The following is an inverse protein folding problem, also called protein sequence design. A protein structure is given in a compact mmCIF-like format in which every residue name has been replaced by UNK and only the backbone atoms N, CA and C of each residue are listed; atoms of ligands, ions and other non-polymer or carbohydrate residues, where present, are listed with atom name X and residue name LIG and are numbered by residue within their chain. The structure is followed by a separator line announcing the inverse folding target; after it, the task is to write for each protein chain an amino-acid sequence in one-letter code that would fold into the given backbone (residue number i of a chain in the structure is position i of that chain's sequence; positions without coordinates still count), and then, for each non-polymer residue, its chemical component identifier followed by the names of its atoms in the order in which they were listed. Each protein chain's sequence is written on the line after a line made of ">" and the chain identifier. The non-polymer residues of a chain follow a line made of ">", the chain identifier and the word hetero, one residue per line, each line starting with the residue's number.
data_IF_949305934339
#
_entry.id   IF_949305934339
#
_cell.length_a   1.000
_cell.length_b   1.000
_cell.length_c   1.000
_cell.angle_alpha   90.00
_cell.angle_beta   90.00
_cell.angle_gamma   90.00
#
_symmetry.space_group_name_H-M   'P 1'
#
loop_
_entity.id
_entity.type
_entity.pdbx_description
1 polymer ?
#
# COMPACT_ATOMS: atom_id res chain seq x y z
N UNK A 1 -1.91 13.15 11.43
CA UNK A 1 -1.56 13.09 12.91
C UNK A 1 -2.43 13.95 13.65
N UNK A 2 -3.07 13.78 14.68
CA UNK A 2 -3.79 13.62 15.59
C UNK A 2 -4.02 12.33 16.20
N UNK A 3 -4.98 13.20 17.57
CA UNK A 3 -5.52 11.92 18.40
C UNK A 3 -6.71 10.98 17.18
N UNK A 4 -6.27 9.58 17.20
CA UNK A 4 -7.47 9.57 16.40
C UNK A 4 -8.83 8.82 17.29
N UNK A 5 -10.26 8.96 16.94
CA UNK A 5 -11.00 8.39 17.63
C UNK A 5 -10.56 7.51 18.51
N UNK A 6 -11.48 6.25 19.09
CA UNK A 6 -11.28 4.90 19.14
C UNK A 6 -12.30 3.62 18.00
N UNK A 7 -11.88 3.11 18.16
CA UNK A 7 -12.02 2.19 17.44
C UNK A 7 -13.75 1.60 17.61
N UNK A 8 -14.21 1.87 16.00
CA UNK A 8 -15.43 1.73 16.40
C UNK A 8 -15.83 0.34 15.48
N UNK A 9 -16.36 -0.87 16.94
CA UNK A 9 -16.73 -2.13 16.78
C UNK A 9 -17.54 -2.05 15.33
N UNK A 10 -18.17 -1.02 14.86
CA UNK A 10 -19.14 -1.40 13.94
C UNK A 10 -18.59 -0.87 12.19
N UNK A 11 -17.50 -0.43 12.49
CA UNK A 11 -16.71 -0.13 11.12
C UNK A 11 -16.53 -1.30 10.44
N UNK A 12 -16.52 -2.56 10.03
CA UNK A 12 -16.57 -3.61 9.41
C UNK A 12 -17.67 -3.64 8.68
N UNK A 13 -18.66 -3.88 9.67
CA UNK A 13 -20.03 -3.71 8.91
C UNK A 13 -20.10 -2.46 8.11
N UNK A 14 -19.84 -1.51 8.85
CA UNK A 14 -20.66 0.00 7.90
C UNK A 14 -19.57 -0.06 6.67
N UNK A 15 -18.42 -0.17 6.51
CA UNK A 15 -17.66 -0.19 5.24
C UNK A 15 -18.08 -1.70 4.38
N UNK A 16 -18.63 -3.09 4.56
CA UNK A 16 -19.34 -4.03 3.78
C UNK A 16 -20.36 -3.51 3.69
N UNK A 17 -21.84 -2.77 4.21
CA UNK A 17 -22.91 -2.06 3.92
C UNK A 17 -22.23 -1.24 2.87
N UNK A 18 -21.68 -0.26 3.18
CA UNK A 18 -20.93 1.20 1.93
C UNK A 18 -20.84 0.31 0.61
N UNK A 19 -20.21 -0.84 0.28
CA UNK A 19 -19.48 -1.49 -0.64
C UNK A 19 -20.83 -2.40 -1.45
N UNK A 20 -21.61 -3.07 -0.93
CA UNK A 20 -22.64 -3.26 -1.45
C UNK A 20 -23.48 -2.43 -2.23
N UNK A 21 -23.89 -1.07 -1.12
CA UNK A 21 -24.51 -0.15 -1.78
C UNK A 21 -24.32 0.63 -2.75
N UNK A 22 -22.99 0.75 -3.14
CA UNK A 22 -22.38 0.97 -4.50
C UNK A 22 -22.11 0.44 -5.64
N UNK A 23 -22.05 -1.24 -4.88
CA UNK A 23 -22.21 -2.56 -6.01
C UNK A 23 -20.95 -2.37 -6.76
N UNK A 24 -20.02 -2.03 -6.04
CA UNK A 24 -19.00 -2.44 -6.48
C UNK A 24 -18.23 -3.90 -7.26
N UNK A 25 -17.51 -3.92 -8.37
CA UNK A 25 -16.90 -5.55 -8.44
C UNK A 25 -15.49 -5.41 -7.99
N UNK A 26 -14.77 -4.23 -7.88
CA UNK A 26 -13.76 -4.39 -6.86
C UNK A 26 -13.22 -3.65 -5.71
N UNK A 27 -12.86 -3.51 -4.69
CA UNK A 27 -12.96 -2.83 -3.62
C UNK A 27 -11.51 -2.61 -3.09
N UNK A 28 -10.76 -0.99 -2.66
CA UNK A 28 -9.39 -0.77 -2.16
C UNK A 28 -9.74 -0.06 -1.08
N UNK A 29 -9.40 -1.04 0.40
CA UNK A 29 -9.79 -0.41 1.50
C UNK A 29 -8.66 0.05 2.45
N UNK A 30 -8.49 1.04 2.82
CA UNK A 30 -7.50 1.83 2.89
C UNK A 30 -7.94 2.23 4.61
N UNK A 31 -6.65 2.36 5.63
CA UNK A 31 -6.94 3.45 6.88
C UNK A 31 -6.21 4.12 7.08
N UNK A 32 -6.00 4.97 7.95
CA UNK A 32 -4.77 5.57 8.89
C UNK A 32 -4.25 4.58 9.53
N UNK A 33 -2.98 4.99 9.97
CA UNK A 33 -2.23 4.58 11.17
C UNK A 33 -2.94 4.35 12.38
N UNK A 34 -2.55 3.19 12.89
CA UNK A 34 -2.97 2.94 14.53
C UNK A 34 -2.15 2.75 15.16
N UNK A 35 -1.22 3.15 15.19
CA UNK A 35 0.20 3.10 16.12
C UNK A 35 -0.45 3.24 17.72
N UNK A 36 -1.34 3.58 17.88
CA UNK A 36 -2.35 3.73 19.12
C UNK A 36 -2.26 2.68 20.03
N UNK A 37 -2.74 1.59 18.70
CA UNK A 37 -3.19 0.30 19.65
C UNK A 37 -2.43 -0.86 19.28
N UNK A 38 -2.65 -1.75 20.36
CA UNK A 38 -1.52 -2.35 20.43
C UNK A 38 -1.36 -3.28 18.99
N UNK A 39 -2.44 -3.67 18.76
CA UNK A 39 -2.27 -4.32 17.53
C UNK A 39 -2.06 -4.07 15.59
N UNK A 40 -2.11 -2.40 16.15
CA UNK A 40 -1.98 -1.39 14.87
C UNK A 40 -2.98 -1.48 14.24
N UNK A 41 -4.38 -1.91 14.47
CA UNK A 41 -5.80 -2.24 14.24
C UNK A 41 -5.96 -3.02 12.95
N UNK A 42 -4.78 -4.37 13.02
CA UNK A 42 -4.85 -5.31 12.43
C UNK A 42 -6.13 -6.49 12.63
N UNK A 43 -7.01 -6.38 13.73
CA UNK A 43 -7.90 -7.14 14.32
C UNK A 43 -9.01 -6.46 12.90
N UNK A 44 -9.42 -5.51 13.00
CA UNK A 44 -10.38 -4.63 12.51
C UNK A 44 -10.35 -4.55 11.31
N UNK A 45 -8.91 -4.58 10.79
CA UNK A 45 -8.56 -5.16 9.30
C UNK A 45 -9.39 -6.10 8.81
N UNK A 46 -8.77 -7.45 9.56
CA UNK A 46 -9.54 -8.76 9.45
C UNK A 46 -10.92 -9.03 9.43
N UNK A 47 -11.58 -8.33 10.38
CA UNK A 47 -12.89 -7.78 10.03
C UNK A 47 -13.60 -7.45 9.33
N UNK A 48 -13.33 -6.53 9.12
CA UNK A 48 -13.38 -6.00 8.07
C UNK A 48 -13.70 -6.61 6.42
N UNK A 49 -12.34 -7.14 6.23
CA UNK A 49 -11.93 -7.90 5.03
C UNK A 49 -13.11 -9.51 5.10
N UNK A 50 -13.50 -9.80 6.65
CA UNK A 50 -14.62 -10.91 6.22
C UNK A 50 -16.07 -10.05 6.23
N UNK A 51 -16.22 -8.72 7.04
CA UNK A 51 -17.83 -8.62 6.67
C UNK A 51 -17.68 -8.08 5.34
N UNK A 52 -17.04 -7.68 4.46
CA UNK A 52 -16.95 -7.09 3.17
C UNK A 52 -17.10 -8.64 2.04
N UNK A 53 -16.31 -9.75 2.35
CA UNK A 53 -16.81 -10.73 1.72
C UNK A 53 -18.17 -11.59 1.61
N UNK A 54 -18.35 -11.81 3.18
CA UNK A 54 -19.66 -12.29 3.77
C UNK A 54 -20.68 -11.60 3.03
N UNK A 55 -20.70 -10.31 3.15
CA UNK A 55 -21.81 -9.05 2.25
C UNK A 55 -21.62 -9.06 1.03
N UNK A 56 -20.30 -9.02 0.31
CA UNK A 56 -20.27 -9.01 -1.15
C UNK A 56 -19.37 -9.79 -1.97
N UNK A 57 -20.41 -11.21 -1.89
CA UNK A 57 -19.24 -12.83 -2.12
C UNK A 57 -18.64 -12.81 -3.45
N UNK A 58 -18.99 -11.19 -4.21
CA UNK A 58 -18.59 -11.04 -5.47
C UNK A 58 -17.59 -9.68 -5.95
N UNK A 59 -17.52 -9.08 -4.82
CA UNK A 59 -16.39 -8.51 -4.99
C UNK A 59 -15.31 -8.66 -4.50
N UNK A 60 -14.18 -8.38 -5.42
CA UNK A 60 -12.60 -8.43 -4.84
C UNK A 60 -12.51 -7.38 -4.29
N UNK A 61 -11.38 -7.54 -3.28
CA UNK A 61 -10.59 -6.83 -1.99
C UNK A 61 -9.42 -6.72 -2.23
N UNK A 62 -8.91 -5.31 -2.37
CA UNK A 62 -7.54 -5.08 -1.93
C UNK A 62 -7.27 -4.11 -0.80
N UNK A 63 -6.22 -4.47 0.23
CA UNK A 63 -6.17 -3.81 1.09
C UNK A 63 -4.69 -2.77 1.62
N UNK A 64 -4.69 -1.53 1.22
CA UNK A 64 -3.89 -0.84 1.46
C UNK A 64 -3.39 -0.58 2.94
N UNK A 65 -2.46 -1.36 3.84
CA UNK A 65 -2.05 -1.84 4.61
C UNK A 65 -0.98 -0.94 5.54
N UNK A 66 -0.76 -0.58 6.40
CA UNK A 66 0.28 0.13 7.35
C UNK A 66 1.60 -1.10 7.53
N UNK A 67 2.66 -1.11 7.72
CA UNK A 67 3.47 -1.61 7.78
C UNK A 67 3.54 -2.26 9.44
N UNK A 68 2.48 -2.22 10.22
CA UNK A 68 2.47 -2.73 11.32
C UNK A 68 3.53 -2.81 12.57
N UNK A 69 4.70 -1.83 12.57
CA UNK A 69 6.25 -2.19 12.95
C UNK A 69 6.70 -3.53 12.70
N UNK A 70 6.21 -3.75 11.52
CA UNK A 70 6.99 -5.54 11.41
C UNK A 70 6.61 -6.60 12.39
N UNK A 71 5.48 -6.16 12.66
CA UNK A 71 5.05 -7.18 13.59
C UNK A 71 4.08 -8.21 13.08
N UNK A 72 4.61 -10.16 12.57
CA UNK A 72 4.66 -10.72 11.93
C UNK A 72 2.76 -10.88 12.19
N UNK A 73 2.29 -10.92 13.82
CA UNK A 73 1.34 -11.36 14.04
C UNK A 73 0.03 -10.64 13.96
N UNK A 74 0.71 -9.42 13.22
CA UNK A 74 -0.38 -8.57 13.05
C UNK A 74 -0.66 -8.76 11.42
N UNK A 75 0.17 -8.87 11.00
CA UNK A 75 0.51 -9.55 9.48
C UNK A 75 0.09 -10.77 8.97
N UNK A 76 0.34 -11.72 9.83
CA UNK A 76 -0.74 -12.88 9.74
C UNK A 76 -2.27 -12.61 9.50
N UNK A 77 -2.99 -11.72 10.30
CA UNK A 77 -4.41 -11.43 10.85
C UNK A 77 -4.59 -11.46 9.00
N UNK A 78 -3.81 -10.43 8.31
CA UNK A 78 -4.19 -10.12 6.92
C UNK A 78 -3.87 -10.85 5.85
N UNK A 79 -3.10 -12.03 6.21
CA UNK A 79 -2.60 -13.33 5.66
C UNK A 79 -3.72 -14.30 5.51
N UNK A 80 -4.11 -14.68 7.08
CA UNK A 80 -5.14 -15.21 6.83
C UNK A 80 -7.14 -15.16 6.55
N UNK A 81 -7.18 -13.62 6.51
CA UNK A 81 -8.26 -13.54 5.55
C UNK A 81 -8.09 -13.22 3.99
N UNK A 82 -7.02 -13.50 3.56
CA UNK A 82 -6.28 -13.79 2.45
C UNK A 82 -6.70 -12.75 1.27
N UNK A 83 -7.01 -11.08 1.41
CA UNK A 83 -7.64 -10.76 0.10
C UNK A 83 -6.72 -10.38 -1.50
N UNK A 84 -7.63 -10.37 -2.18
CA UNK A 84 -6.81 -10.51 -3.42
C UNK A 84 -5.33 -9.89 -4.30
N UNK A 85 -5.62 -8.69 -3.46
CA UNK A 85 -4.51 -8.06 -2.98
C UNK A 85 -4.08 -7.62 -1.74
N UNK A 86 -3.25 -7.52 -1.50
CA UNK A 86 -2.15 -6.84 -0.34
C UNK A 86 -1.43 -5.88 -0.94
N UNK A 87 -1.50 -4.69 -0.63
CA UNK A 87 -0.74 -3.32 -0.61
C UNK A 87 0.18 -3.23 0.53
N UNK A 88 1.17 -2.63 -0.07
CA UNK A 88 2.00 -1.61 1.12
C UNK A 88 2.95 -1.09 0.41
N UNK A 89 2.75 0.96 0.47
CA UNK A 89 3.53 1.63 -0.40
C UNK A 89 4.93 1.89 0.45
N UNK A 90 5.90 1.71 -0.39
CA UNK A 90 7.51 2.78 -0.37
C UNK A 90 7.26 4.17 -0.36
N UNK A 91 6.19 5.09 -1.32
CA UNK A 91 6.03 5.85 -1.19
C UNK A 91 7.31 6.84 -1.96
N UNK A 92 8.30 6.57 -1.95
CA UNK A 92 9.51 7.01 -2.10
C UNK A 92 10.49 6.30 -2.10
N UNK A 93 11.63 6.78 -2.69
CA UNK A 93 12.81 6.39 -3.31
C UNK A 93 14.12 5.84 -2.05
N UNK A 94 14.55 5.18 -1.77
CA UNK A 94 15.65 5.13 -0.06
C UNK A 94 15.73 6.36 0.54
N UNK A 95 16.70 7.14 -0.43
CA UNK A 95 17.12 7.88 0.40
C UNK A 95 16.43 9.30 0.29
N UNK A 96 15.25 9.43 -0.22
CA UNK A 96 14.20 9.82 0.44
C UNK A 96 12.95 9.96 1.75
N UNK A 97 13.04 8.80 1.72
CA UNK A 97 12.22 7.87 2.82
C UNK A 97 12.32 8.13 4.26
N UNK A 98 13.41 9.19 4.41
CA UNK A 98 13.63 9.61 5.53
C UNK A 98 12.61 11.26 6.01
N UNK A 99 12.83 12.07 4.64
CA UNK A 99 11.90 13.34 4.90
C UNK A 99 10.56 12.55 4.48
N UNK A 100 10.18 12.12 3.56
CA UNK A 100 8.79 11.83 3.17
C UNK A 100 7.96 11.24 3.81
N UNK A 101 8.75 10.32 4.81
CA UNK A 101 7.82 9.36 5.63
C UNK A 101 8.57 9.15 7.08
N UNK A 102 9.03 10.19 7.45
CA UNK A 102 9.52 10.23 9.01
C UNK A 102 9.88 8.95 9.96
N UNK A 103 8.43 8.36 9.90
CA UNK A 103 8.04 7.59 10.84
C UNK A 103 8.61 5.54 10.46
N UNK A 104 8.12 5.99 8.80
CA UNK A 104 8.22 4.46 7.87
C UNK A 104 10.17 3.91 8.03
N UNK A 105 10.73 2.88 7.41
CA UNK A 105 11.75 2.24 7.13
C UNK A 105 11.40 1.83 5.85
N UNK A 106 12.42 2.18 4.81
CA UNK A 106 12.19 1.40 3.44
C UNK A 106 12.62 -0.15 3.55
N UNK A 107 13.31 -0.13 4.49
CA UNK A 107 13.70 -1.65 4.59
C UNK A 107 12.83 -2.46 5.31
N UNK A 108 11.95 -1.62 6.48
CA UNK A 108 10.99 -2.94 6.91
C UNK A 108 9.95 -2.53 5.76
N UNK A 109 9.71 -1.73 5.21
CA UNK A 109 8.42 -2.14 4.17
C UNK A 109 8.31 -2.88 3.02
N UNK A 110 10.13 -3.18 2.77
CA UNK A 110 10.31 -4.43 1.87
C UNK A 110 10.02 -5.61 2.78
N UNK A 111 10.56 -5.41 3.54
CA UNK A 111 10.32 -6.78 4.58
C UNK A 111 8.79 -7.41 4.63
N UNK A 112 7.76 -6.43 4.75
CA UNK A 112 6.69 -6.53 4.79
C UNK A 112 6.16 -7.39 3.77
N UNK A 113 6.39 -6.43 2.69
CA UNK A 113 6.00 -7.15 1.33
C UNK A 113 6.63 -8.51 0.79
N UNK A 114 7.68 -8.82 1.59
CA UNK A 114 8.54 -9.80 1.15
C UNK A 114 7.65 -11.24 2.04
N UNK A 115 7.45 -10.39 3.46
CA UNK A 115 6.84 -11.43 3.94
C UNK A 115 5.07 -11.97 3.97
N UNK A 116 4.53 -10.81 3.87
CA UNK A 116 3.52 -11.67 2.94
C UNK A 116 3.54 -12.39 1.40
N UNK A 117 4.29 -12.24 0.52
CA UNK A 117 4.72 -13.04 -0.82
C UNK A 117 4.58 -14.41 0.09
N UNK A 118 5.92 -14.51 1.00
CA UNK A 118 6.69 -15.94 1.43
C UNK A 118 5.90 -16.49 2.15
N UNK A 119 4.29 -15.92 2.48
CA UNK A 119 3.43 -16.79 3.54
C UNK A 119 2.09 -16.60 2.43
N UNK A 120 1.53 -16.52 1.04
CA UNK A 120 0.45 -17.31 0.46
C UNK A 120 0.06 -16.03 0.01
N UNK A 121 0.28 -14.88 0.09
CA UNK A 121 -0.44 -13.53 -0.54
C UNK A 121 -0.28 -13.66 -2.26
N UNK A 122 -1.27 -13.88 -3.18
CA UNK A 122 -1.10 -14.02 -4.07
C UNK A 122 -0.63 -12.71 -5.58
N UNK A 123 -0.58 -11.70 -4.52
CA UNK A 123 -0.59 -10.57 -5.42
C UNK A 123 -0.25 -9.32 -4.46
N UNK A 124 1.22 -8.96 -4.41
CA UNK A 124 1.13 -7.86 -3.52
C UNK A 124 1.56 -6.51 -4.43
N UNK A 125 1.31 -5.79 -4.06
CA UNK A 125 1.08 -4.50 -4.73
C UNK A 125 2.59 -3.35 -4.00
N UNK A 126 2.36 -2.07 -4.38
CA UNK A 126 3.65 -1.22 -4.00
C UNK A 126 2.95 -0.05 -4.94
N UNK A 127 3.21 1.27 -4.43
CA UNK A 127 2.85 2.85 -4.59
C UNK A 127 4.27 3.50 -4.35
N UNK A 128 4.90 4.26 -5.55
CA UNK A 128 5.53 5.58 -5.31
C UNK A 128 5.27 6.59 -5.64
N UNK A 129 5.50 8.13 -5.35
CA UNK A 129 5.19 9.59 -5.72
C UNK A 129 6.20 9.67 -5.85
N UNK A 130 6.94 10.29 -7.53
CA UNK A 130 7.31 11.13 -8.20
C UNK A 130 7.16 12.11 -7.99
N UNK A 131 8.59 12.95 -8.53
CA UNK A 131 8.60 14.18 -8.66
C UNK A 131 8.98 14.80 -6.86
N UNK A 132 9.60 14.32 -6.21
CA UNK A 132 9.95 14.78 -5.14
C UNK A 132 11.20 14.87 -4.51
N UNK A 133 11.98 14.85 -5.79
CA UNK A 133 13.68 15.09 -5.91
C UNK A 133 14.54 13.76 -6.73
N UNK A 134 13.76 12.64 -6.58
CA UNK A 134 14.76 11.39 -7.15
C UNK A 134 15.02 11.70 -8.29
N UNK A 135 16.04 10.40 -8.26
CA UNK A 135 16.72 10.73 -9.68
C UNK A 135 16.14 9.54 -10.71
N UNK A 136 16.41 8.84 -11.44
CA UNK A 136 15.27 8.09 -12.52
C UNK A 136 16.82 6.42 -11.68
N UNK A 137 17.88 6.77 -11.79
CA UNK A 137 18.22 5.61 -11.58
C UNK A 137 17.27 5.14 -10.02
N UNK A 138 17.43 6.35 -9.33
CA UNK A 138 17.10 5.55 -7.77
C UNK A 138 15.56 5.08 -8.25
N UNK A 139 14.83 5.64 -8.76
CA UNK A 139 13.54 5.07 -9.11
C UNK A 139 13.34 3.11 -9.42
N UNK A 140 14.56 3.22 -10.53
CA UNK A 140 14.65 2.15 -11.34
C UNK A 140 15.48 1.01 -9.84
N UNK A 141 15.98 1.42 -9.34
CA UNK A 141 16.60 0.90 -7.95
C UNK A 141 15.41 0.29 -7.40
N UNK A 142 14.84 1.37 -6.77
CA UNK A 142 13.70 0.78 -5.96
C UNK A 142 12.57 0.36 -6.54
N UNK A 143 12.05 0.13 -7.97
CA UNK A 143 11.50 -0.98 -8.24
C UNK A 143 12.51 -2.19 -8.78
N UNK A 144 13.83 -1.98 -8.70
CA UNK A 144 14.36 -3.70 -8.58
C UNK A 144 14.18 -4.38 -6.97
N UNK A 145 13.95 -3.87 -6.37
CA UNK A 145 14.31 -3.37 -4.67
C UNK A 145 12.20 -4.41 -4.55
N UNK A 146 11.83 -3.58 -5.08
CA UNK A 146 10.03 -4.31 -5.00
C UNK A 146 10.57 -5.18 -5.75
N UNK A 147 10.72 -5.96 -6.67
CA UNK A 147 11.06 -7.00 -7.32
C UNK A 147 11.38 -8.04 -6.87
N UNK A 148 12.68 -7.95 -6.53
CA UNK A 148 13.78 -8.70 -5.57
C UNK A 148 12.82 -9.55 -4.19
N UNK A 149 11.87 -8.66 -3.57
CA UNK A 149 11.26 -9.18 -2.77
C UNK A 149 9.35 -9.94 -3.23
N UNK A 150 9.35 -9.85 -4.67
CA UNK A 150 8.27 -10.50 -5.17
C UNK A 150 6.99 -10.23 -5.50
N UNK A 151 7.20 -8.51 -5.43
CA UNK A 151 6.21 -7.78 -5.68
C UNK A 151 5.57 -7.91 -6.80
N UNK A 152 4.14 -8.48 -6.93
CA UNK A 152 3.79 -8.19 -8.38
C UNK A 152 3.19 -6.99 -9.08
N UNK A 153 2.76 -5.82 -8.72
CA UNK A 153 2.64 -4.49 -9.06
C UNK A 153 2.55 -3.16 -8.52
N UNK A 154 3.48 -2.48 -9.48
CA UNK A 154 3.61 -1.42 -8.79
C UNK A 154 2.80 -0.20 -9.58
N UNK A 155 2.49 1.08 -8.90
CA UNK A 155 2.11 2.25 -8.89
C UNK A 155 2.86 3.40 -9.09
N UNK A 156 3.46 3.90 -10.13
CA UNK A 156 4.13 5.26 -9.91
C UNK A 156 3.08 6.49 -10.37
N UNK A 157 2.94 7.64 -9.51
CA UNK A 157 2.50 8.43 -9.50
C UNK A 157 2.84 10.09 -8.90
N UNK A 158 2.17 10.79 -9.73
CA UNK A 158 2.88 12.08 -9.82
C UNK A 158 3.01 12.94 -7.96
N UNK A 159 3.49 13.16 -7.01
CA UNK A 159 3.26 13.90 -6.05
C UNK A 159 2.85 15.26 -6.33
N UNK A 160 1.54 15.36 -5.68
CA UNK A 160 1.32 16.83 -5.70
C UNK A 160 1.10 17.43 -4.31
N UNK A 161 2.05 18.56 -4.27
CA UNK A 161 1.72 19.14 -2.66
C UNK A 161 0.65 19.36 -2.11
N UNK A 162 0.29 18.54 -1.12
CA UNK A 162 -1.18 18.44 -0.66
C UNK A 162 -1.35 20.11 0.28
N UNK A 163 -0.22 20.88 1.10
CA UNK A 163 -0.95 22.23 1.74
C UNK A 163 0.37 22.73 1.62
N UNK A 164 0.76 24.09 1.79
CA UNK A 164 2.13 24.65 2.21
C UNK A 164 2.88 24.11 3.35
N UNK A 165 2.59 23.25 4.30
CA UNK A 165 3.58 22.37 5.19
C UNK A 165 4.14 21.47 4.55
N UNK A 166 3.64 20.62 3.16
CA UNK A 166 4.03 19.50 3.14
C UNK A 166 5.35 19.96 2.09
N UNK A 167 6.44 18.92 1.56
CA UNK A 167 7.11 18.74 0.72
C UNK A 167 6.95 19.55 -0.45
N UNK A 168 7.53 20.41 -0.73
CA UNK A 168 7.38 20.97 -2.52
C UNK A 168 7.17 20.23 -3.43
N UNK A 169 6.58 20.19 -4.61
CA UNK A 169 6.97 19.52 -6.01
C UNK A 169 8.72 20.25 -6.26
N UNK A 170 9.38 19.10 -6.71
CA UNK A 170 10.71 19.38 -7.50
C UNK A 170 10.67 19.24 -8.61
N UNK A 171 10.04 18.19 -8.95
CA UNK A 171 9.63 18.10 -10.70
C UNK A 171 8.32 17.60 -11.54
N UNK A 172 7.76 17.69 -12.60
CA UNK A 172 6.92 17.14 -12.78
C UNK A 172 6.82 15.77 -14.11
N UNK A 173 6.79 14.77 -13.35
CA UNK A 173 6.71 14.04 -14.55
C UNK A 173 5.88 13.59 -16.21
N UNK A 174 7.12 13.76 -16.74
CA UNK A 174 6.17 13.82 -18.30
C UNK A 174 5.26 12.70 -18.25
N UNK A 175 4.23 12.42 -19.34
CA UNK A 175 3.63 11.28 -19.53
C UNK A 175 4.65 10.07 -20.39
N UNK A 176 5.41 10.77 -21.31
CA UNK A 176 6.43 9.99 -21.86
C UNK A 176 7.61 9.20 -20.82
N UNK A 177 7.73 9.87 -19.42
CA UNK A 177 8.50 9.03 -18.65
C UNK A 177 8.23 8.05 -17.78
N UNK A 178 6.44 8.39 -17.83
CA UNK A 178 5.77 7.38 -17.00
C UNK A 178 6.25 6.11 -17.80
N UNK A 179 5.54 6.52 -19.26
CA UNK A 179 5.74 5.03 -19.84
C UNK A 179 6.78 4.48 -20.42
N UNK A 180 7.85 5.30 -20.08
CA UNK A 180 9.20 4.29 -20.01
C UNK A 180 9.56 4.11 -18.68
N UNK A 181 8.76 4.10 -17.79
CA UNK A 181 9.04 3.37 -16.46
C UNK A 181 7.64 1.86 -16.66
N UNK A 182 6.76 1.95 -17.21
CA UNK A 182 5.88 1.23 -17.38
C UNK A 182 6.54 0.55 -17.88
N UNK A 183 7.83 0.22 -19.28
CA UNK A 183 7.81 -0.68 -20.33
C UNK A 183 9.00 -1.11 -19.34
N UNK A 184 10.28 -0.32 -18.74
CA UNK A 184 10.89 -0.97 -18.12
C UNK A 184 10.69 -1.92 -17.10
N UNK A 185 9.71 -1.57 -16.25
CA UNK A 185 9.05 -2.21 -15.60
C UNK A 185 8.53 -3.87 -15.33
N UNK A 186 7.72 -3.47 -16.56
CA UNK A 186 7.25 -5.22 -17.50
C UNK A 186 8.45 -5.68 -17.63
N UNK A 187 9.51 -5.53 -18.19
CA UNK A 187 10.97 -6.12 -19.05
C UNK A 187 11.37 -6.68 -17.43
N UNK A 188 11.30 -5.75 -16.17
CA UNK A 188 11.65 -6.33 -14.50
C UNK A 188 10.94 -7.10 -14.19
N UNK A 189 9.23 -7.54 -14.70
CA UNK A 189 8.85 -9.09 -14.54
C UNK A 189 7.43 -8.38 -13.77
N UNK A 190 7.03 -7.07 -13.99
CA UNK A 190 5.89 -6.66 -12.42
C UNK A 190 4.41 -7.76 -13.67
N UNK A 191 3.54 -7.72 -13.03
CA UNK A 191 2.50 -8.17 -14.19
C UNK A 191 1.83 -6.98 -14.41
N UNK A 192 1.51 -5.88 -13.53
CA UNK A 192 1.31 -4.86 -13.79
C UNK A 192 2.21 -3.41 -13.61
N UNK A 193 1.84 -2.15 -14.59
CA UNK A 193 2.51 -1.35 -13.66
C UNK A 193 1.72 0.07 -14.26
N UNK A 194 1.05 0.34 -12.81
CA UNK A 194 0.15 1.67 -13.50
C UNK A 194 0.86 3.40 -13.04
#
# INVERSE_FOLDING_TARGET
>A
TGSPLPADELEPFKVARSINIMGVKHAVLTSVDRDDLKDGGSIIWSETVNAVRDLNPKTTIETLIPDFRGNSENIDRIIEVAPEVVSHNLETVRRLTREVRIQAKYDRSLEVLKYLKDNGINRTKSGLMLGLGETKEEVLETMEDLRNVGVDIITLGQYLQPTKKHLTVKDFITPEQFKEYEIIGKEMGFRHVE
#
